data_IF_895785555467
#
_entry.id   IF_895785555467
#
_cell.length_a   1.000
_cell.length_b   1.000
_cell.length_c   1.000
_cell.angle_alpha   90.00
_cell.angle_beta   90.00
_cell.angle_gamma   90.00
#
_symmetry.space_group_name_H-M   'P 1'
#
loop_
_entity.id
_entity.type
_entity.pdbx_description
1 polymer ?
#
# COMPACT_ATOMS: atom_id res chain seq x y z
N UNK A 1 3.85 6.36 -39.33
CA UNK A 1 2.94 5.27 -38.89
C UNK A 1 2.78 5.45 -37.17
N UNK A 2 2.05 5.86 -36.86
CA UNK A 2 1.40 6.29 -35.27
C UNK A 2 1.58 5.30 -34.64
N UNK A 3 2.52 5.83 -33.69
CA UNK A 3 2.59 5.72 -32.18
C UNK A 3 1.11 6.13 -31.44
N UNK A 4 0.08 5.56 -32.00
CA UNK A 4 -1.20 6.21 -31.76
C UNK A 4 -1.50 4.74 -30.33
N UNK A 5 -1.85 5.45 -29.31
CA UNK A 5 -2.71 4.41 -28.68
C UNK A 5 -2.18 3.37 -27.64
N UNK A 6 -0.93 3.17 -27.37
CA UNK A 6 -0.83 2.29 -26.57
C UNK A 6 -0.93 2.03 -25.06
N UNK A 7 -2.28 1.95 -24.17
CA UNK A 7 -2.17 2.63 -23.06
C UNK A 7 -1.11 1.97 -22.53
N UNK A 8 -1.09 2.66 -21.28
CA UNK A 8 -0.01 2.32 -20.36
C UNK A 8 -0.40 1.09 -19.55
N UNK A 9 0.17 0.02 -19.47
CA UNK A 9 0.22 -1.33 -18.63
C UNK A 9 0.10 -0.99 -17.16
N UNK A 10 -0.51 -1.29 -16.36
CA UNK A 10 -0.24 -1.26 -14.80
C UNK A 10 -1.04 -2.07 -14.60
N UNK A 11 -0.11 -3.04 -13.43
CA UNK A 11 -0.38 -3.97 -12.34
C UNK A 11 -0.89 -3.31 -11.13
N UNK A 12 -1.99 -3.50 -10.67
CA UNK A 12 -2.36 -3.54 -9.56
C UNK A 12 -2.68 -4.76 -8.42
N UNK A 13 -1.59 -4.75 -7.01
CA UNK A 13 -1.52 -6.02 -6.57
C UNK A 13 -1.72 -5.51 -4.99
N UNK A 14 -3.42 -6.02 -4.67
CA UNK A 14 -4.02 -5.36 -4.02
C UNK A 14 -4.98 -6.68 -3.32
N UNK A 15 -5.19 -7.24 -2.11
CA UNK A 15 -5.74 -8.48 -1.80
C UNK A 15 -7.47 -7.52 -0.85
N UNK A 16 -7.59 -6.18 -0.62
CA UNK A 16 -8.93 -5.57 -0.42
C UNK A 16 -9.24 -5.74 -2.16
N UNK A 17 -10.67 -6.72 -2.35
CA UNK A 17 -11.02 -6.48 -3.70
C UNK A 17 -11.89 -5.17 -4.14
N UNK A 18 -12.74 -4.75 -2.74
CA UNK A 18 -13.19 -3.39 -2.73
C UNK A 18 -12.52 -1.75 -3.26
N UNK A 19 -10.68 -1.99 -2.71
CA UNK A 19 -10.31 -1.11 -2.69
C UNK A 19 -9.77 -0.81 -4.30
N UNK A 20 -9.43 -2.50 -4.54
CA UNK A 20 -9.09 -2.71 -5.83
C UNK A 20 -10.19 -2.29 -6.75
N UNK A 21 -10.96 -2.97 -7.15
CA UNK A 21 -12.07 -2.29 -8.07
C UNK A 21 -12.00 -0.72 -8.20
N UNK A 22 -12.11 -0.43 -7.11
CA UNK A 22 -12.55 1.05 -7.02
C UNK A 22 -11.23 2.48 -7.85
N UNK A 23 -10.25 1.69 -7.19
CA UNK A 23 -8.79 2.54 -7.96
C UNK A 23 -8.52 1.90 -9.21
N UNK A 24 -8.92 0.66 -9.37
CA UNK A 24 -8.87 0.25 -11.29
C UNK A 24 -9.40 0.57 -11.86
N UNK A 25 -10.90 0.68 -11.60
CA UNK A 25 -11.96 1.44 -12.15
C UNK A 25 -11.30 3.42 -12.23
N UNK A 26 -10.81 4.11 -11.54
CA UNK A 26 -10.48 5.48 -11.90
C UNK A 26 -9.23 5.40 -12.69
N UNK A 27 -8.49 4.67 -12.47
CA UNK A 27 -7.17 4.40 -13.84
C UNK A 27 -7.65 4.05 -14.84
N UNK A 28 -8.82 2.86 -15.11
CA UNK A 28 -9.35 2.62 -16.56
C UNK A 28 -9.94 3.90 -16.99
N UNK A 29 -10.55 4.79 -16.67
CA UNK A 29 -11.29 5.73 -17.27
C UNK A 29 -10.33 7.07 -17.55
N UNK A 30 -9.10 7.09 -16.98
CA UNK A 30 -7.75 7.48 -17.61
C UNK A 30 -6.79 6.75 -18.19
N UNK A 31 -7.34 5.95 -18.98
CA UNK A 31 -6.73 5.20 -20.09
C UNK A 31 -5.68 4.19 -19.96
N UNK A 32 -5.72 3.64 -19.05
CA UNK A 32 -4.68 3.01 -18.05
C UNK A 32 -5.30 1.62 -18.33
N UNK A 33 -4.26 0.61 -18.86
CA UNK A 33 -4.52 -0.76 -18.87
C UNK A 33 -4.16 -1.42 -17.59
N UNK A 34 -5.26 -1.51 -16.49
CA UNK A 34 -4.66 -2.10 -15.19
C UNK A 34 -4.72 -3.44 -15.56
N UNK A 35 -4.45 -4.40 -15.02
CA UNK A 35 -4.65 -5.65 -14.44
C UNK A 35 -4.72 -5.61 -12.75
N UNK A 36 -5.55 -6.53 -12.72
CA UNK A 36 -5.45 -6.75 -10.68
C UNK A 36 -5.07 -7.93 -10.26
N UNK A 37 -4.32 -8.30 -9.32
CA UNK A 37 -3.77 -9.15 -8.77
C UNK A 37 -4.15 -9.03 -7.24
N UNK A 38 -4.85 -10.09 -6.78
CA UNK A 38 -5.25 -10.29 -5.19
C UNK A 38 -4.24 -10.98 -3.98
N UNK A 39 -2.98 -11.28 -4.81
CA UNK A 39 -2.30 -12.20 -3.84
C UNK A 39 -0.86 -12.08 -4.60
N UNK A 40 1.07 -12.46 -3.96
CA UNK A 40 1.20 -12.91 -5.18
C UNK A 40 1.67 -13.88 -6.28
N UNK A 41 0.94 -15.04 -6.03
CA UNK A 41 1.29 -16.27 -6.78
C UNK A 41 0.56 -15.50 -8.13
N UNK A 42 -0.70 -14.85 -7.96
CA UNK A 42 -1.43 -14.36 -8.60
C UNK A 42 -0.67 -13.04 -10.01
N UNK A 43 -0.01 -11.74 -9.32
CA UNK A 43 0.87 -11.10 -9.61
C UNK A 43 2.17 -11.43 -10.67
N UNK A 44 2.47 -12.67 -9.72
CA UNK A 44 3.98 -13.36 -10.36
C UNK A 44 3.25 -14.21 -11.79
N UNK A 45 2.16 -14.57 -12.15
CA UNK A 45 1.51 -14.85 -13.57
C UNK A 45 1.45 -14.28 -14.62
N UNK A 46 0.65 -12.91 -13.94
CA UNK A 46 0.23 -11.61 -14.78
C UNK A 46 2.07 -11.09 -15.28
N UNK A 47 2.88 -10.99 -14.20
CA UNK A 47 4.68 -10.70 -14.43
C UNK A 47 4.95 -11.26 -15.62
N UNK A 48 4.88 -13.12 -15.37
CA UNK A 48 5.38 -13.80 -16.50
C UNK A 48 4.77 -13.43 -18.17
N UNK A 49 3.19 -13.26 -17.74
CA UNK A 49 2.60 -13.36 -19.55
C UNK A 49 2.64 -12.23 -19.85
N UNK A 50 2.94 -10.71 -19.77
CA UNK A 50 3.37 -9.84 -20.07
C UNK A 50 4.12 -8.87 -19.30
N UNK A 51 4.43 -7.75 -19.93
CA UNK A 51 5.49 -6.56 -19.44
C UNK A 51 4.37 -5.24 -18.96
N UNK A 52 4.48 -4.87 -17.50
CA UNK A 52 4.26 -3.57 -17.10
C UNK A 52 5.38 -2.13 -17.46
N UNK A 53 4.37 -1.48 -17.88
CA UNK A 53 5.22 0.06 -17.40
C UNK A 53 4.96 0.25 -16.30
N UNK A 54 3.72 0.59 -15.47
CA UNK A 54 3.37 0.55 -13.92
C UNK A 54 2.99 -0.68 -13.48
N UNK A 55 3.27 -0.35 -12.07
CA UNK A 55 2.84 -0.67 -11.03
C UNK A 55 2.43 -0.30 -9.65
N UNK A 56 1.36 -0.58 -8.91
CA UNK A 56 0.84 -0.41 -7.43
C UNK A 56 0.77 -1.82 -6.65
N UNK A 57 1.71 -1.59 -5.72
CA UNK A 57 1.58 -2.67 -4.98
C UNK A 57 1.24 -2.55 -3.62
N UNK A 58 0.44 -3.03 -2.82
CA UNK A 58 -0.19 -3.17 -1.44
C UNK A 58 0.88 -4.11 -0.69
N UNK A 59 1.49 -3.18 0.32
CA UNK A 59 2.93 -3.87 1.26
C UNK A 59 2.30 -5.09 1.66
N UNK A 60 1.26 -5.21 2.50
CA UNK A 60 0.41 -6.32 2.84
C UNK A 60 -0.71 -7.05 2.18
N UNK A 61 -0.40 -8.39 1.77
CA UNK A 61 -1.33 -8.96 1.13
C UNK A 61 -1.41 -10.11 1.70
N UNK A 62 -2.70 -10.10 2.98
CA UNK A 62 -3.29 -11.58 4.00
C UNK A 62 -2.28 -11.86 4.57
N UNK A 63 -1.06 -11.21 5.01
CA UNK A 63 -0.03 -11.65 5.85
C UNK A 63 1.60 -11.54 5.21
N UNK A 64 1.29 -11.75 4.12
CA UNK A 64 2.83 -11.93 2.82
C UNK A 64 3.43 -10.69 2.50
N UNK A 65 4.57 -10.26 1.97
CA UNK A 65 4.78 -8.81 1.96
C UNK A 65 4.78 -9.21 0.15
N UNK A 66 4.97 -7.86 -0.32
CA UNK A 66 4.49 -7.51 -1.60
C UNK A 66 6.10 -7.17 -2.46
N UNK A 67 6.82 -6.86 -1.53
CA UNK A 67 8.42 -6.75 -1.79
C UNK A 67 9.16 -7.32 -2.63
N UNK A 68 8.82 -8.78 -3.19
CA UNK A 68 9.58 -9.76 -3.69
C UNK A 68 8.86 -10.00 -4.82
N UNK A 69 7.85 -8.37 -5.27
CA UNK A 69 7.59 -8.75 -6.84
C UNK A 69 8.11 -7.35 -7.39
N UNK A 70 8.98 -6.86 -6.61
CA UNK A 70 10.44 -5.74 -7.13
C UNK A 70 11.19 -6.15 -8.11
N UNK A 71 11.76 -7.07 -7.66
CA UNK A 71 13.15 -7.56 -8.49
C UNK A 71 12.15 -8.26 -9.61
N UNK A 72 11.12 -9.09 -9.66
CA UNK A 72 10.72 -9.78 -11.09
C UNK A 72 10.37 -8.77 -11.95
N UNK A 73 9.64 -7.40 -11.71
CA UNK A 73 9.29 -6.44 -11.85
C UNK A 73 10.31 -5.78 -12.85
N UNK A 74 10.87 -5.37 -12.25
CA UNK A 74 12.36 -4.78 -12.86
C UNK A 74 12.79 -5.32 -13.50
N UNK A 75 13.35 -6.59 -13.32
CA UNK A 75 13.61 -7.83 -14.80
C UNK A 75 13.15 -7.50 -15.48
N UNK A 76 11.74 -7.41 -15.61
CA UNK A 76 10.78 -7.85 -16.54
C UNK A 76 10.95 -6.68 -17.58
N UNK A 77 10.84 -5.69 -17.02
CA UNK A 77 11.04 -4.18 -17.26
C UNK A 77 11.73 -2.67 -16.57
N UNK A 78 13.10 -3.03 -17.04
CA UNK A 78 14.11 -1.93 -15.92
C UNK A 78 13.43 -0.55 -15.81
N UNK A 79 12.72 -0.07 -16.99
CA UNK A 79 11.69 1.00 -17.04
C UNK A 79 10.78 0.99 -16.09
N UNK A 80 10.31 0.14 -15.44
CA UNK A 80 8.74 0.33 -15.13
C UNK A 80 8.82 0.87 -13.59
N UNK A 81 7.85 1.73 -13.52
CA UNK A 81 7.78 2.71 -12.38
C UNK A 81 7.10 2.08 -11.29
N UNK A 82 7.23 1.57 -9.99
CA UNK A 82 6.67 1.43 -8.70
C UNK A 82 6.17 1.83 -7.85
N UNK A 83 4.96 2.40 -7.22
CA UNK A 83 4.40 2.84 -6.39
C UNK A 83 4.04 1.68 -5.26
N UNK A 84 4.28 1.64 -4.17
CA UNK A 84 4.20 1.27 -2.76
C UNK A 84 3.02 2.24 -2.15
N UNK A 85 1.68 1.61 -2.22
CA UNK A 85 0.66 1.84 -2.01
C UNK A 85 0.05 0.98 -0.66
N UNK A 86 0.35 1.46 0.95
CA UNK A 86 0.02 0.88 1.71
C UNK A 86 -0.64 1.55 2.80
N UNK A 87 -1.70 0.81 3.78
CA UNK A 87 -2.46 1.19 5.43
C UNK A 87 -1.26 1.16 6.43
N UNK A 88 0.19 0.32 6.07
CA UNK A 88 1.03 0.36 7.15
C UNK A 88 2.50 0.84 7.04
N UNK A 89 2.50 2.56 7.12
CA UNK A 89 3.12 3.10 6.62
C UNK A 89 4.72 3.30 7.80
N UNK A 90 5.87 2.44 7.49
CA UNK A 90 6.70 2.34 8.77
C UNK A 90 7.54 3.17 7.78
N UNK A 91 8.96 4.30 8.19
CA UNK A 91 9.84 4.36 7.48
C UNK A 91 10.64 3.26 7.21
N UNK A 92 10.73 2.61 7.99
CA UNK A 92 11.94 1.33 7.50
C UNK A 92 11.45 0.61 6.68
N UNK A 93 9.83 0.32 6.52
CA UNK A 93 9.68 -0.93 4.78
C UNK A 93 9.64 0.26 3.77
N UNK A 94 9.42 1.72 3.96
CA UNK A 94 9.42 3.01 3.01
C UNK A 94 10.65 2.71 2.06
N UNK A 95 12.02 2.83 2.92
CA UNK A 95 13.20 2.77 2.82
C UNK A 95 13.51 1.72 2.18
N UNK A 96 13.15 0.36 2.62
CA UNK A 96 13.73 -1.17 2.63
C UNK A 96 12.99 -0.91 0.67
N UNK A 97 11.17 -1.03 0.67
CA UNK A 97 11.06 -0.42 -0.76
C UNK A 97 11.59 -0.43 -1.40
N UNK A 98 12.28 1.22 -1.21
CA UNK A 98 13.06 1.88 -2.25
C UNK A 98 14.25 1.34 -2.41
N UNK A 99 15.26 0.70 -1.51
CA UNK A 99 16.58 0.44 -1.41
C UNK A 99 16.07 -0.80 -2.43
N UNK A 100 14.90 -2.09 -3.08
CA UNK A 100 14.87 -2.30 -3.87
C UNK A 100 14.64 -2.38 -4.96
N UNK A 101 14.14 -1.26 -5.09
CA UNK A 101 13.56 -0.18 -6.67
C UNK A 101 12.40 -0.15 -6.86
N UNK A 102 11.78 0.04 -5.89
CA UNK A 102 10.31 0.79 -5.71
C UNK A 102 10.76 2.93 -6.48
N UNK A 103 9.85 2.89 -6.89
CA UNK A 103 10.45 4.50 -7.28
C UNK A 103 9.50 5.58 -6.29
N UNK A 104 7.94 5.34 -5.54
CA UNK A 104 7.82 5.67 -4.64
C UNK A 104 7.01 5.06 -3.43
N UNK A 105 6.14 5.81 -2.27
CA UNK A 105 5.83 4.89 -0.78
C UNK A 105 4.61 5.94 -1.06
N UNK A 106 3.26 5.48 -0.63
CA UNK A 106 2.22 6.39 -0.37
C UNK A 106 1.47 5.33 0.43
N UNK A 107 1.26 6.44 1.63
CA UNK A 107 -0.10 5.67 2.46
C UNK A 107 -1.19 5.66 2.48
N UNK A 108 -2.19 4.80 2.54
CA UNK A 108 -3.44 4.91 2.51
C UNK A 108 -4.26 5.80 3.82
N UNK A 109 -5.02 6.05 3.87
CA UNK A 109 -5.62 7.10 2.26
C UNK A 109 -5.03 7.63 1.59
N UNK A 110 -5.28 7.19 -0.02
CA UNK A 110 -4.70 7.89 -0.94
C UNK A 110 -5.92 8.09 -1.93
N UNK A 111 -6.25 9.75 -2.92
CA UNK A 111 -6.88 9.54 -4.00
C UNK A 111 -6.39 9.23 -4.77
N UNK A 112 -6.75 8.76 -6.07
CA UNK A 112 -6.37 8.31 -7.53
C UNK A 112 -5.21 9.74 -7.84
N UNK A 113 -5.65 10.90 -8.02
CA UNK A 113 -4.92 11.85 -8.10
C UNK A 113 -3.58 11.80 -6.99
N UNK A 114 -3.26 11.87 -6.08
CA UNK A 114 -2.31 11.25 -5.31
C UNK A 114 -1.43 9.88 -5.87
N UNK A 115 -2.37 9.15 -5.66
CA UNK A 115 -1.88 7.92 -6.52
C UNK A 115 -0.82 7.90 -7.57
N UNK A 116 -1.57 8.95 -8.74
CA UNK A 116 -1.03 9.13 -10.51
C UNK A 116 0.34 10.02 -9.95
N UNK A 117 -0.06 11.09 -9.29
CA UNK A 117 1.51 12.12 -8.98
C UNK A 117 2.26 11.17 -8.39
N UNK A 118 1.84 10.55 -7.13
CA UNK A 118 3.13 9.44 -6.72
C UNK A 118 3.62 8.44 -7.80
N UNK A 119 2.79 8.07 -8.68
CA UNK A 119 3.64 6.76 -9.52
C UNK A 119 4.07 7.44 -10.48
N UNK A 120 3.98 8.64 -11.27
CA UNK A 120 4.69 9.49 -12.11
C UNK A 120 5.43 10.10 -12.05
N UNK A 121 5.83 10.35 -10.74
CA UNK A 121 7.08 11.90 -10.30
C UNK A 121 6.15 12.67 -10.75
N UNK A 122 5.04 13.35 -11.18
CA UNK A 122 4.86 14.96 -10.91
C UNK A 122 5.07 15.77 -9.59
N UNK A 123 5.39 15.00 -8.18
CA UNK A 123 6.30 15.81 -7.10
C UNK A 123 7.22 16.92 -7.68
N UNK A 124 6.91 17.87 -8.41
CA UNK A 124 7.74 18.82 -8.16
C UNK A 124 8.40 18.74 -6.82
N UNK A 125 9.73 18.65 -7.08
CA UNK A 125 10.46 18.26 -5.93
C UNK A 125 11.13 16.80 -5.47
N UNK A 126 11.53 16.01 -5.34
CA UNK A 126 11.77 15.14 -4.27
C UNK A 126 12.41 15.61 -2.93
N UNK A 127 11.09 16.31 -2.52
CA UNK A 127 11.01 16.41 -1.28
C UNK A 127 9.67 15.77 -0.60
N UNK A 128 9.66 15.08 0.18
CA UNK A 128 8.47 14.97 1.02
C UNK A 128 7.35 15.77 1.18
N UNK A 129 6.22 15.74 0.61
CA UNK A 129 5.72 17.32 0.32
C UNK A 129 5.04 18.16 1.91
N UNK A 130 5.25 19.23 1.62
CA UNK A 130 5.02 19.36 3.43
C UNK A 130 3.17 19.00 4.02
N UNK A 131 2.76 18.66 3.08
CA UNK A 131 1.66 18.19 3.65
C UNK A 131 1.43 16.81 4.31
N UNK A 132 2.81 15.75 3.41
CA UNK A 132 2.88 14.86 4.16
C UNK A 132 3.77 14.97 5.64
N UNK A 133 4.48 16.19 5.69
CA UNK A 133 5.28 16.40 6.72
C UNK A 133 4.24 16.81 8.09
N UNK A 134 3.18 17.31 7.89
CA UNK A 134 1.99 17.74 8.64
C UNK A 134 1.27 16.21 9.20
N UNK A 135 1.09 15.51 8.48
CA UNK A 135 0.90 13.83 8.44
C UNK A 135 1.53 12.85 8.78
N UNK A 136 3.07 12.95 9.13
CA UNK A 136 4.51 12.35 9.39
C UNK A 136 4.91 13.24 10.62
N UNK A 137 3.97 14.16 11.47
CA UNK A 137 4.43 13.97 12.77
C UNK A 137 4.21 12.42 13.39
N UNK A 138 5.67 12.37 13.79
CA UNK A 138 5.80 10.61 14.35
C UNK A 138 4.49 10.34 15.30
N UNK A 139 3.51 9.83 14.65
CA UNK A 139 2.24 9.50 15.22
C UNK A 139 2.79 8.46 16.09
N UNK A 140 2.22 8.81 17.35
CA UNK A 140 3.08 8.36 18.87
C UNK A 140 3.20 6.90 18.70
N UNK A 141 4.05 6.26 18.82
CA UNK A 141 3.71 4.89 19.23
C UNK A 141 2.30 4.18 19.75
N UNK A 142 2.25 4.93 20.88
CA UNK A 142 0.69 4.33 21.42
C UNK A 142 -0.50 4.79 20.18
N UNK A 143 -0.59 5.99 19.48
CA UNK A 143 -1.72 5.95 18.59
C UNK A 143 -1.37 5.06 17.05
N UNK A 144 0.02 4.13 16.77
CA UNK A 144 -0.27 3.30 16.12
C UNK A 144 -0.73 2.38 16.69
N UNK A 145 -0.32 1.58 17.89
CA UNK A 145 -0.43 0.80 18.58
C UNK A 145 -2.13 0.45 18.94
N UNK A 146 -2.75 1.81 19.12
CA UNK A 146 -4.16 1.86 19.21
C UNK A 146 -4.94 1.51 18.38
N UNK A 147 -4.35 2.12 16.81
CA UNK A 147 -5.16 2.22 16.16
C UNK A 147 -5.00 0.78 15.21
N UNK A 148 -3.67 -0.31 15.64
CA UNK A 148 -4.08 -1.74 15.10
C UNK A 148 -4.80 -2.40 16.15
N UNK A 149 -4.39 -2.16 17.34
CA UNK A 149 -5.43 -2.91 18.26
C UNK A 149 -7.41 -2.70 17.62
N UNK A 150 -7.36 -1.12 17.10
CA UNK A 150 -8.91 -0.73 16.92
C UNK A 150 -9.01 -2.08 15.72
N UNK A 151 -7.83 -1.92 14.73
CA UNK A 151 -8.20 -2.74 13.24
C UNK A 151 -8.53 -4.54 13.84
N UNK A 152 -7.65 -4.92 14.70
CA UNK A 152 -7.96 -6.44 15.06
C UNK A 152 -9.21 -6.23 15.70
N UNK A 153 -9.89 -5.60 16.92
CA UNK A 153 -10.94 -5.55 17.35
C UNK A 153 -12.20 -6.08 16.71
N UNK A 154 -12.03 -4.83 15.81
CA UNK A 154 -13.17 -4.99 14.83
C UNK A 154 -13.26 -6.30 13.34
N UNK A 155 -12.21 -6.64 13.52
CA UNK A 155 -11.62 -7.87 12.78
C UNK A 155 -12.17 -9.28 13.73
N UNK A 156 -12.43 -8.89 14.51
CA UNK A 156 -13.04 -10.04 15.63
C UNK A 156 -14.14 -9.79 16.32
N UNK A 157 -14.93 -8.58 15.57
CA UNK A 157 -16.34 -8.32 16.05
C UNK A 157 -16.40 -7.86 17.45
N UNK A 158 -15.44 -7.46 17.73
CA UNK A 158 -15.47 -6.84 19.36
C UNK A 158 -14.91 -7.96 20.62
N UNK A 159 -14.51 -8.81 19.92
CA UNK A 159 -14.15 -9.84 21.15
C UNK A 159 -12.58 -9.78 21.09
N UNK A 160 -12.35 -9.23 22.76
CA UNK A 160 -11.56 -8.57 23.40
C UNK A 160 -10.33 -9.91 23.57
N UNK A 161 -11.19 -11.24 24.03
CA UNK A 161 -10.15 -12.48 24.38
C UNK A 161 -9.79 -12.73 22.77
N UNK A 162 -10.68 -12.97 21.68
CA UNK A 162 -10.12 -13.76 20.55
C UNK A 162 -8.69 -12.26 19.88
N UNK A 163 -9.26 -11.07 19.71
CA UNK A 163 -8.31 -9.84 20.04
C UNK A 163 -6.95 -9.88 20.46
N UNK A 164 -6.96 -10.38 21.66
CA UNK A 164 -5.84 -10.56 22.55
C UNK A 164 -5.04 -11.52 21.94
N UNK A 165 -5.57 -12.81 21.97
CA UNK A 165 -4.65 -13.75 21.51
C UNK A 165 -3.83 -13.21 20.35
N UNK A 166 -5.16 -12.71 19.28
CA UNK A 166 -4.29 -12.63 17.58
C UNK A 166 -2.95 -11.43 18.29
N UNK A 167 -3.03 -10.51 19.25
CA UNK A 167 -1.84 -9.80 19.71
C UNK A 167 -0.80 -10.37 20.42
N UNK A 168 -1.39 -11.72 20.63
CA UNK A 168 -0.07 -12.28 21.72
C UNK A 168 -0.20 -11.24 22.98
N UNK A 169 -1.03 -10.70 23.65
CA UNK A 169 -1.17 -10.21 24.62
C UNK A 169 -2.45 -10.18 25.46
N UNK A 170 -1.65 -10.19 26.81
CA UNK A 170 -2.65 -10.28 28.08
C UNK A 170 -4.34 -9.24 27.68
N UNK A 171 -5.04 -10.36 27.57
CA UNK A 171 -6.78 -9.68 28.12
C UNK A 171 -6.64 -8.32 29.13
N UNK A 172 -5.94 -8.86 30.10
CA UNK A 172 -6.09 -7.32 31.22
C UNK A 172 -5.38 -6.41 30.48
N UNK A 173 -4.02 -6.45 29.33
CA UNK A 173 -3.34 -5.50 28.89
C UNK A 173 -4.22 -4.99 28.11
N UNK A 174 -4.86 -5.29 26.98
CA UNK A 174 -5.67 -4.69 26.16
C UNK A 174 -6.72 -4.33 26.34
N UNK A 175 -7.56 -4.44 27.61
CA UNK A 175 -8.88 -3.39 28.55
C UNK A 175 -7.88 -2.16 28.82
N UNK A 176 -6.87 -2.04 29.44
CA UNK A 176 -6.15 -1.14 29.93
C UNK A 176 -5.79 -0.46 28.56
N UNK A 177 -5.48 -0.89 27.49
CA UNK A 177 -5.42 -0.03 26.27
C UNK A 177 -6.44 0.67 25.35
N UNK A 178 -7.61 0.03 25.49
CA UNK A 178 -8.31 0.59 25.14
C UNK A 178 -9.34 1.11 25.80
N UNK A 179 -9.32 1.55 27.30
CA UNK A 179 -9.23 2.61 28.27
C UNK A 179 -8.79 3.76 27.34
N UNK A 180 -7.22 3.87 27.32
CA UNK A 180 -7.00 4.88 27.62
C UNK A 180 -6.83 5.09 25.94
N UNK A 181 -7.71 5.98 25.14
CA UNK A 181 -7.96 7.03 23.76
C UNK A 181 -6.58 8.00 24.09
N UNK A 182 -6.06 7.61 22.89
CA UNK A 182 -4.75 8.48 22.98
C UNK A 182 -5.34 10.27 22.70
N UNK A 183 -5.23 11.19 23.50
CA UNK A 183 -5.17 12.66 23.14
C UNK A 183 -4.80 13.02 21.87
N UNK A 184 -5.76 13.72 20.76
CA UNK A 184 -5.20 14.08 19.97
C UNK A 184 -4.45 15.72 20.44
N UNK A 185 -3.37 15.57 20.08
CA UNK A 185 -2.64 17.32 20.07
C UNK A 185 -2.58 17.81 19.14
#
# INVERSE_FOLDING_TARGET
>A
MSDADQQARLLLVEDDEVFARVVARALSQRSYDVAHAVDNPSAHKLINSRAFDLAILDLNLGGETSLELIEPLKTRNPAIRILILTGYASIATAVEAIKLGADNYLAKPADTDEILNALLGNSETGELSKTDRSRMEPMSVRRLEWEHIQKVLKENDGNISATARQLKMHRRTLQRKLQKKPVAK
#
